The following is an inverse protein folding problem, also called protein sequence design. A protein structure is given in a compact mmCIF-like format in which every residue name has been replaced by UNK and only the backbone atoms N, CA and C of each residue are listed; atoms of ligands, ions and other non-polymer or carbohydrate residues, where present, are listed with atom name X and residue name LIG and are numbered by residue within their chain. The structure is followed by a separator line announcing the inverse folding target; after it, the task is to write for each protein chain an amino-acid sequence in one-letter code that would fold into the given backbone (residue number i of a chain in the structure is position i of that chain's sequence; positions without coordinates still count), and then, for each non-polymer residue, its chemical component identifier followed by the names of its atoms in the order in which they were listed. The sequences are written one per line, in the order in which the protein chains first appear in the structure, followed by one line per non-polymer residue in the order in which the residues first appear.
data_IF_764586270684
#
_entry.id   IF_764586270684
#
_cell.length_a   1.000
_cell.length_b   1.000
_cell.length_c   1.000
_cell.angle_alpha   90.00
_cell.angle_beta   90.00
_cell.angle_gamma   90.00
#
_symmetry.space_group_name_H-M   'P 1'
#
loop_
_entity.id
_entity.type
_entity.pdbx_description
1 polymer ?
#
# COMPACT_ATOMS: atom_id res chain seq x y z
N UNK A 1 28.51 18.71 -15.75
CA UNK A 1 27.69 19.49 -14.43
C UNK A 1 25.99 19.67 -15.42
N UNK A 2 25.13 18.75 -14.94
CA UNK A 2 24.01 19.35 -15.91
C UNK A 2 23.24 20.54 -15.29
N UNK A 3 23.32 21.36 -16.32
CA UNK A 3 22.44 22.88 -16.83
C UNK A 3 21.25 22.34 -16.19
N UNK A 4 20.80 23.91 -15.11
CA UNK A 4 19.33 24.10 -14.53
C UNK A 4 18.38 23.90 -16.00
N UNK A 5 18.37 23.65 -16.91
CA UNK A 5 17.73 23.70 -18.40
C UNK A 5 17.60 22.06 -18.53
N UNK A 6 18.97 21.60 -18.60
CA UNK A 6 18.62 20.22 -18.92
C UNK A 6 17.47 19.37 -18.00
N UNK A 7 17.86 20.32 -16.46
CA UNK A 7 17.12 19.43 -15.16
C UNK A 7 15.74 19.86 -15.73
N UNK A 8 15.04 21.02 -16.38
CA UNK A 8 13.74 21.61 -16.84
C UNK A 8 13.34 21.05 -17.35
N UNK A 9 14.23 20.64 -18.51
CA UNK A 9 13.74 19.44 -19.69
C UNK A 9 13.79 17.90 -19.55
N UNK A 10 14.37 17.38 -18.66
CA UNK A 10 14.02 16.10 -18.24
C UNK A 10 12.81 16.08 -17.08
N UNK A 11 12.50 17.36 -16.39
CA UNK A 11 10.81 17.13 -15.56
C UNK A 11 9.96 18.03 -16.46
N UNK A 12 9.53 16.95 -17.87
CA UNK A 12 8.31 16.94 -18.84
C UNK A 12 7.44 16.68 -17.76
N UNK A 13 6.47 17.88 -18.12
CA UNK A 13 4.74 17.47 -16.95
C UNK A 13 4.93 18.21 -15.84
N UNK A 14 6.02 18.50 -14.55
CA UNK A 14 5.80 19.18 -13.86
C UNK A 14 5.43 17.61 -12.88
N UNK A 15 6.83 17.38 -12.00
CA UNK A 15 7.03 16.42 -11.07
C UNK A 15 5.52 15.79 -10.40
N UNK A 16 5.15 14.53 -10.31
CA UNK A 16 4.03 13.81 -9.57
C UNK A 16 4.05 14.44 -8.20
N UNK A 17 2.88 14.49 -7.69
CA UNK A 17 2.42 15.71 -6.53
C UNK A 17 1.46 14.45 -5.40
N UNK A 18 2.36 15.01 -3.98
CA UNK A 18 1.70 13.74 -2.81
C UNK A 18 0.55 13.80 -2.65
N UNK A 19 -0.33 14.77 -3.52
CA UNK A 19 -1.74 15.07 -3.04
C UNK A 19 -2.85 14.33 -4.13
N UNK A 20 -1.84 14.56 -5.67
CA UNK A 20 -2.83 13.41 -6.78
C UNK A 20 -2.68 12.02 -6.94
N UNK A 21 -3.44 11.64 -5.74
CA UNK A 21 -3.70 10.44 -5.78
C UNK A 21 -5.15 10.01 -5.64
N UNK A 22 -5.62 8.56 -6.09
CA UNK A 22 -6.93 7.92 -6.35
C UNK A 22 -6.10 6.78 -5.17
N UNK A 23 -7.05 5.92 -4.07
CA UNK A 23 -6.98 4.68 -3.69
C UNK A 23 -8.55 4.38 -3.76
N UNK A 24 -8.61 3.08 -4.56
CA UNK A 24 -9.58 2.08 -4.53
C UNK A 24 -9.24 0.94 -3.68
N UNK A 25 -10.40 0.43 -2.23
CA UNK A 25 -10.49 -0.28 -1.49
C UNK A 25 -11.31 -1.46 -1.99
N UNK A 26 -10.95 -2.40 -2.45
CA UNK A 26 -12.42 -3.20 -2.66
C UNK A 26 -13.27 -3.88 -1.48
N UNK A 27 -14.37 -3.65 -1.43
CA UNK A 27 -15.07 -4.19 0.07
C UNK A 27 -15.27 -3.05 0.99
N UNK A 28 -14.41 -1.54 0.84
CA UNK A 28 -14.67 -0.77 1.77
C UNK A 28 -15.67 -0.08 1.30
N UNK A 29 -16.58 -0.13 0.55
CA UNK A 29 -17.50 0.52 0.01
C UNK A 29 -16.94 1.58 -1.06
N UNK A 30 -18.17 2.38 -2.48
CA UNK A 30 -17.99 3.48 -2.83
C UNK A 30 -17.29 4.24 -3.14
N UNK A 31 -17.99 4.87 -2.09
CA UNK A 31 -16.99 6.17 -1.34
C UNK A 31 -15.69 6.36 -1.24
N UNK A 32 -14.94 5.04 -1.05
CA UNK A 32 -13.41 4.73 -0.27
C UNK A 32 -12.89 5.80 -1.06
N UNK A 33 -12.97 5.72 -3.00
CA UNK A 33 -12.18 6.69 -3.32
C UNK A 33 -11.86 8.29 -3.10
N UNK A 34 -13.10 8.58 -2.26
CA UNK A 34 -13.21 10.67 -1.69
C UNK A 34 -12.11 10.33 -0.53
N UNK A 35 -12.79 9.37 0.68
CA UNK A 35 -12.61 9.17 1.60
C UNK A 35 -11.01 8.78 2.15
N UNK A 36 -10.35 7.91 1.35
CA UNK A 36 -9.20 7.79 1.36
C UNK A 36 -7.73 9.17 1.88
N UNK A 37 -7.52 9.47 2.86
CA UNK A 37 -6.83 10.89 2.64
C UNK A 37 -5.34 10.31 2.73
N UNK A 38 -4.32 9.26 2.83
CA UNK A 38 -3.17 9.02 2.59
C UNK A 38 -2.61 7.35 2.89
N UNK A 39 -2.39 7.17 1.52
CA UNK A 39 -1.60 5.83 1.98
C UNK A 39 0.04 5.97 1.74
N UNK A 40 1.01 4.81 2.51
CA UNK A 40 2.04 4.91 1.87
C UNK A 40 2.50 3.83 0.65
N UNK A 41 3.24 4.02 -0.12
CA UNK A 41 4.02 3.23 -0.58
C UNK A 41 3.97 1.90 -0.39
N UNK A 42 3.86 0.55 -0.16
CA UNK A 42 4.34 -0.34 0.81
C UNK A 42 5.82 -0.78 0.32
N UNK A 43 7.18 -0.54 1.17
CA UNK A 43 8.29 -0.92 1.26
C UNK A 43 8.27 -1.77 1.23
N UNK A 44 9.31 -2.82 0.16
CA UNK A 44 9.98 -3.84 0.05
C UNK A 44 11.17 -3.60 0.32
N UNK A 45 11.38 -4.52 1.40
CA UNK A 45 13.22 -4.74 1.87
C UNK A 45 13.32 -5.87 1.59
N UNK A 46 14.64 -5.84 0.93
CA UNK A 46 15.89 -7.11 0.77
C UNK A 46 16.75 -7.03 1.83
N UNK A 47 16.30 -8.37 2.25
CA UNK A 47 17.49 -9.10 3.12
C UNK A 47 18.87 -8.90 2.75
N UNK A 48 19.72 -8.81 3.73
CA UNK A 48 21.29 -8.95 3.22
C UNK A 48 21.86 -10.01 3.38
N UNK A 49 22.62 -10.74 3.06
CA UNK A 49 23.28 -11.86 3.67
C UNK A 49 25.04 -11.76 2.98
N UNK A 50 25.38 -11.54 4.44
CA UNK A 50 26.85 -11.06 4.04
C UNK A 50 27.75 -12.49 4.34
N UNK A 51 28.61 -12.94 3.17
CA UNK A 51 29.44 -14.11 2.86
C UNK A 51 31.33 -13.27 3.13
N UNK A 52 31.72 -13.76 3.96
CA UNK A 52 33.00 -13.75 4.19
C UNK A 52 34.10 -14.13 3.38
N UNK A 53 34.69 -13.34 2.77
CA UNK A 53 35.42 -14.03 1.54
C UNK A 53 36.50 -13.24 1.79
N UNK A 54 37.77 -14.17 2.14
CA UNK A 54 39.13 -13.08 1.66
C UNK A 54 39.38 -12.16 2.18
N UNK A 55 38.75 -11.91 3.99
CA UNK A 55 38.96 -10.80 3.96
C UNK A 55 37.97 -9.39 3.87
N UNK A 56 37.11 -9.78 2.46
CA UNK A 56 35.93 -8.98 2.46
C UNK A 56 34.77 -9.57 2.76
N UNK A 57 33.71 -8.64 3.32
CA UNK A 57 32.62 -8.60 3.32
C UNK A 57 31.47 -8.38 1.99
N UNK A 58 31.43 -9.77 1.17
CA UNK A 58 30.43 -9.59 0.05
C UNK A 58 29.02 -9.80 0.49
N UNK A 59 28.56 -8.68 -0.16
CA UNK A 59 26.68 -8.24 0.61
C UNK A 59 26.39 -9.44 -0.52
N UNK A 60 25.59 -10.05 -0.60
CA UNK A 60 24.27 -10.97 -1.80
C UNK A 60 23.19 -10.31 -1.14
N UNK A 61 22.35 -10.34 -2.10
CA UNK A 61 20.84 -10.18 -1.65
C UNK A 61 20.02 -11.76 -1.09
N UNK A 62 19.59 -11.24 -0.02
CA UNK A 62 18.60 -12.70 0.74
C UNK A 62 17.06 -12.60 -0.25
N UNK A 63 16.61 -12.85 0.92
CA UNK A 63 15.12 -13.08 1.22
C UNK A 63 14.27 -11.35 0.66
N UNK A 64 13.39 -11.48 0.32
CA UNK A 64 12.51 -10.13 -0.22
C UNK A 64 11.32 -10.07 1.13
N UNK A 65 11.11 -9.24 2.18
CA UNK A 65 9.69 -9.29 2.89
C UNK A 65 9.65 -7.76 2.59
N UNK A 66 8.24 -7.67 2.88
CA UNK A 66 7.02 -6.56 2.43
C UNK A 66 6.15 -5.98 3.77
N UNK A 67 6.74 -4.85 4.01
CA UNK A 67 5.80 -4.49 5.24
C UNK A 67 3.98 -4.10 4.92
N UNK A 68 3.88 -4.09 6.05
CA UNK A 68 2.62 -4.22 6.14
C UNK A 68 2.10 -2.51 5.78
N UNK A 69 1.22 -2.46 4.68
CA UNK A 69 0.39 -1.06 4.28
C UNK A 69 -0.79 -0.18 5.19
N UNK A 70 -0.19 0.46 5.26
CA UNK A 70 -0.94 1.63 6.17
C UNK A 70 -1.76 2.72 5.26
N UNK A 71 -3.03 2.53 5.58
CA UNK A 71 -4.19 3.54 4.96
C UNK A 71 -4.96 4.44 5.84
N UNK A 72 -5.27 5.64 6.21
CA UNK A 72 -5.86 6.97 6.24
C UNK A 72 -6.97 7.16 6.09
N UNK A 73 -8.27 7.00 6.62
CA UNK A 73 -9.79 7.25 5.90
C UNK A 73 -10.22 8.12 6.74
N UNK A 74 -10.73 8.74 5.80
CA UNK A 74 -11.87 9.96 6.72
C UNK A 74 -12.76 9.21 7.15
N UNK A 75 -13.47 9.52 8.01
CA UNK A 75 -14.98 8.91 8.53
C UNK A 75 -15.73 9.98 7.99
N UNK A 76 -16.88 8.86 7.41
CA UNK A 76 -18.25 9.49 6.87
C UNK A 76 -19.36 9.81 8.51
N UNK A 77 -20.40 10.72 8.28
CA UNK A 77 -21.62 10.39 9.24
C UNK A 77 -21.94 8.94 9.28
N UNK A 78 -22.15 8.55 8.59
CA UNK A 78 -22.88 6.94 8.46
C UNK A 78 -21.79 5.68 8.70
N UNK A 79 -20.67 6.44 8.80
CA UNK A 79 -19.57 5.42 9.13
C UNK A 79 -19.80 4.41 7.83
N UNK A 80 -19.94 4.76 7.04
CA UNK A 80 -20.28 3.64 5.88
C UNK A 80 -19.02 2.63 5.62
N UNK A 81 -17.34 3.29 5.36
CA UNK A 81 -16.82 2.92 4.79
C UNK A 81 -15.82 1.81 6.44
N UNK A 82 -16.05 2.27 7.84
CA UNK A 82 -15.79 1.77 8.63
C UNK A 82 -16.65 0.29 8.93
N UNK A 83 -17.78 0.72 8.89
CA UNK A 83 -18.92 -0.53 8.96
C UNK A 83 -18.18 -1.36 7.78
N UNK A 84 -17.64 -1.66 6.72
CA UNK A 84 -18.06 -2.48 5.52
C UNK A 84 -16.21 -2.86 5.83
N UNK A 85 -15.39 -2.32 6.45
CA UNK A 85 -14.04 -2.51 6.83
C UNK A 85 -14.46 -3.57 7.69
N UNK A 86 -14.94 -2.89 8.72
CA UNK A 86 -15.12 -3.89 9.81
C UNK A 86 -16.15 -5.08 9.82
N UNK A 87 -17.13 -5.46 8.66
CA UNK A 87 -17.82 -6.33 8.43
C UNK A 87 -16.90 -7.65 7.44
N UNK A 88 -16.00 -6.73 6.77
CA UNK A 88 -14.80 -7.31 5.74
C UNK A 88 -14.10 -8.51 6.82
N UNK A 89 -13.73 -7.43 7.90
CA UNK A 89 -12.83 -8.90 9.14
C UNK A 89 -13.70 -9.35 9.36
N UNK A 90 -15.17 -9.68 9.93
CA UNK A 90 -15.76 -10.20 10.59
C UNK A 90 -15.38 -11.75 9.41
N UNK A 91 -16.11 -11.48 8.26
CA UNK A 91 -15.87 -12.32 7.67
C UNK A 91 -14.31 -13.31 7.54
N UNK A 92 -13.11 -12.34 7.68
CA UNK A 92 -11.98 -13.12 7.64
C UNK A 92 -11.79 -14.15 8.88
N UNK A 93 -12.52 -13.17 10.00
CA UNK A 93 -11.94 -14.19 11.32
C UNK A 93 -13.18 -13.50 12.40
N UNK A 94 -14.26 -14.05 12.75
CA UNK A 94 -15.19 -13.98 13.56
C UNK A 94 -14.87 -13.16 14.89
N UNK A 95 -14.57 -11.90 15.49
CA UNK A 95 -14.12 -11.75 16.34
C UNK A 95 -14.95 -12.71 17.87
N UNK A 96 -15.94 -12.71 18.07
CA UNK A 96 -17.26 -13.76 18.71
C UNK A 96 -16.47 -15.25 18.78
N UNK A 97 -17.52 -16.06 17.20
CA UNK A 97 -17.06 -17.08 17.71
C UNK A 97 -15.86 -17.98 16.79
N UNK A 98 -15.19 -17.11 16.73
CA UNK A 98 -13.88 -17.98 15.69
C UNK A 98 -14.12 -18.68 14.70
N UNK A 99 -15.31 -18.63 14.11
CA UNK A 99 -15.44 -19.26 12.96
C UNK A 99 -15.17 -18.36 11.59
N UNK A 100 -14.56 -18.63 10.86
CA UNK A 100 -13.70 -17.84 9.56
C UNK A 100 -14.87 -18.52 8.45
N UNK A 101 -14.96 -17.85 7.30
CA UNK A 101 -15.51 -18.76 6.54
C UNK A 101 -14.61 -19.65 5.62
N UNK A 102 -14.89 -20.44 4.94
CA UNK A 102 -14.37 -21.70 4.74
C UNK A 102 -13.80 -21.47 3.32
N UNK A 103 -13.76 -20.63 2.72
CA UNK A 103 -13.37 -20.41 1.14
C UNK A 103 -12.79 -19.09 1.40
N UNK A 104 -11.61 -19.54 0.10
CA UNK A 104 -10.27 -18.38 0.23
C UNK A 104 -10.68 -17.43 -0.72
N UNK A 105 -11.66 -17.29 -1.20
CA UNK A 105 -12.18 -15.79 -1.74
C UNK A 105 -12.20 -14.65 -1.16
N UNK A 106 -12.76 -14.62 0.16
CA UNK A 106 -12.58 -13.07 0.73
C UNK A 106 -11.36 -12.59 1.62
N UNK A 107 -10.02 -13.46 1.50
CA UNK A 107 -8.96 -13.41 2.14
C UNK A 107 -8.12 -12.37 1.73
N UNK A 108 -8.23 -12.53 -0.23
CA UNK A 108 -7.64 -11.87 -0.59
C UNK A 108 -8.18 -10.42 -1.69
N UNK A 109 -8.02 -9.78 -1.55
CA UNK A 109 -8.34 -8.07 -2.03
C UNK A 109 -7.74 -7.76 -2.90
N UNK A 110 -7.62 -7.16 -3.98
CA UNK A 110 -6.32 -6.05 -4.40
C UNK A 110 -6.89 -4.80 -4.20
N UNK A 111 -6.08 -3.85 -4.02
CA UNK A 111 -6.62 -2.81 -3.55
C UNK A 111 -5.79 -1.99 -4.93
N UNK A 112 -5.94 -0.67 -5.46
CA UNK A 112 -5.04 -0.28 -6.50
C UNK A 112 -5.16 1.46 -6.24
N UNK A 113 -4.06 1.90 -6.63
CA UNK A 113 -3.54 3.13 -6.21
C UNK A 113 -3.43 3.91 -7.39
N UNK A 114 -3.51 4.84 -7.71
CA UNK A 114 -4.02 5.62 -8.96
C UNK A 114 -3.12 7.24 -8.62
N UNK A 115 -1.73 7.37 -9.26
CA UNK A 115 -1.36 8.47 -9.25
C UNK A 115 -2.64 9.58 -10.51
N UNK A 116 -2.83 10.77 -10.29
CA UNK A 116 -3.47 11.61 -11.28
C UNK A 116 -2.35 12.67 -11.88
N UNK A 117 -2.78 13.02 -12.89
CA UNK A 117 -1.93 14.00 -13.66
C UNK A 117 -2.20 15.26 -13.14
#
# INVERSE_FOLDING_TARGET
MATIDEFKAQLIGGGPRANRFKIFIPRAGDKIEFLAKGGTIPPAVLGQVDVQWRGHVLKLAGDRTFANWTVTILNDVEFSARTALEAWQQEIQEMGGGAGSTTTDYLISRAFVEQLN
#
